data_IF_533792939318
#
_entry.id   IF_533792939318
#
_cell.length_a   1.000
_cell.length_b   1.000
_cell.length_c   1.000
_cell.angle_alpha   90.00
_cell.angle_beta   90.00
_cell.angle_gamma   90.00
#
_symmetry.space_group_name_H-M   'P 1'
#
loop_
_entity.id
_entity.type
_entity.pdbx_description
1 polymer ?
#
# COMPACT_ATOMS: atom_id res chain seq x y z
N UNK A 1 0.17 13.35 16.68
CA UNK A 1 0.14 12.66 15.56
C UNK A 1 0.44 13.77 14.40
N UNK A 2 1.87 13.89 13.89
CA UNK A 2 2.17 14.78 12.98
C UNK A 2 1.19 14.96 11.13
N UNK A 3 0.13 15.66 10.96
CA UNK A 3 -0.26 15.05 9.62
C UNK A 3 0.91 15.23 8.35
N UNK A 4 1.23 14.87 7.65
CA UNK A 4 1.95 15.19 6.43
C UNK A 4 0.91 15.52 5.50
N UNK A 5 1.34 16.72 5.03
CA UNK A 5 0.15 17.70 3.89
C UNK A 5 0.80 16.95 2.76
N UNK A 6 0.57 16.88 1.62
CA UNK A 6 0.97 16.07 0.18
C UNK A 6 0.48 17.42 -0.92
N UNK A 7 1.43 17.56 -1.85
CA UNK A 7 0.82 18.44 -2.73
C UNK A 7 0.31 17.08 -3.82
N UNK A 8 -0.63 17.85 -4.70
CA UNK A 8 -1.11 16.74 -5.88
C UNK A 8 -0.17 16.02 -6.55
N UNK A 9 0.93 16.71 -6.61
CA UNK A 9 1.94 15.59 -7.51
C UNK A 9 2.61 14.40 -6.37
N UNK A 10 2.76 14.73 -4.94
CA UNK A 10 3.26 13.74 -3.90
C UNK A 10 2.68 12.62 -3.73
N UNK A 11 1.19 13.29 -3.94
CA UNK A 11 -0.15 12.14 -3.33
C UNK A 11 -0.16 11.14 -4.67
N UNK A 12 -0.34 11.45 -6.01
CA UNK A 12 -0.17 10.75 -7.13
C UNK A 12 0.94 10.05 -7.64
N UNK A 13 2.44 10.74 -7.04
CA UNK A 13 3.54 9.78 -6.86
C UNK A 13 3.17 8.19 -5.94
N UNK A 14 2.92 9.07 -4.54
CA UNK A 14 2.77 7.73 -4.10
C UNK A 14 1.99 6.91 -4.18
N UNK A 15 1.03 7.19 -4.77
CA UNK A 15 -0.39 6.22 -5.35
C UNK A 15 0.20 5.23 -5.70
N UNK A 16 1.22 5.38 -7.03
CA UNK A 16 1.99 4.84 -7.91
C UNK A 16 2.67 3.70 -7.20
N UNK A 17 3.57 4.03 -6.36
CA UNK A 17 4.08 3.78 -5.37
C UNK A 17 3.48 2.49 -4.96
N UNK A 18 2.62 2.61 -4.13
CA UNK A 18 1.92 2.22 -3.47
C UNK A 18 1.00 0.83 -4.08
N UNK A 19 0.70 1.25 -5.57
CA UNK A 19 0.03 0.58 -6.11
C UNK A 19 1.45 -0.42 -6.32
N UNK A 20 2.51 -0.12 -7.36
CA UNK A 20 3.77 -0.90 -7.37
C UNK A 20 4.22 -1.85 -5.94
N UNK A 21 3.81 -1.21 -4.81
CA UNK A 21 4.28 -2.23 -3.66
C UNK A 21 3.37 -3.29 -3.51
N UNK A 22 2.14 -3.05 -3.70
CA UNK A 22 0.73 -3.99 -2.95
C UNK A 22 1.05 -5.16 -4.30
N UNK A 23 1.40 -4.65 -5.57
CA UNK A 23 2.04 -6.00 -6.31
C UNK A 23 2.50 -6.79 -6.24
N UNK A 24 4.51 -5.93 -5.80
CA UNK A 24 5.46 -6.94 -5.09
C UNK A 24 5.09 -7.88 -3.43
N UNK A 25 4.30 -7.11 -2.77
CA UNK A 25 3.70 -7.53 -1.44
C UNK A 25 3.00 -8.84 -1.95
N UNK A 26 1.98 -9.11 -2.95
CA UNK A 26 1.28 -9.88 -3.40
C UNK A 26 2.35 -11.10 -3.97
N UNK A 27 3.16 -10.68 -5.20
CA UNK A 27 4.26 -12.00 -5.65
C UNK A 27 4.60 -12.70 -4.39
N UNK A 28 5.41 -12.06 -3.10
CA UNK A 28 6.06 -11.98 -2.60
C UNK A 28 5.34 -13.16 -1.26
N UNK A 29 4.10 -13.04 -1.25
CA UNK A 29 3.59 -13.44 -0.06
C UNK A 29 2.83 -15.03 -0.82
N UNK A 30 2.42 -14.96 -2.07
CA UNK A 30 2.73 -16.28 -3.27
C UNK A 30 3.47 -17.31 -3.14
N UNK A 31 4.75 -16.50 -3.21
CA UNK A 31 6.28 -17.24 -2.79
C UNK A 31 6.27 -17.58 -1.79
N UNK A 32 6.43 -17.49 -1.05
CA UNK A 32 6.91 -17.45 0.49
C UNK A 32 6.19 -18.76 1.19
N UNK A 33 7.05 -19.47 1.76
CA UNK A 33 6.25 -20.25 2.80
C UNK A 33 6.46 -20.66 4.07
N UNK A 34 6.76 -18.98 4.31
CA UNK A 34 6.55 -18.60 5.84
C UNK A 34 5.18 -18.14 6.24
N UNK A 35 5.39 -18.91 7.25
CA UNK A 35 3.36 -18.51 7.44
C UNK A 35 3.38 -17.70 8.29
N UNK A 36 4.07 -17.15 8.97
CA UNK A 36 4.56 -15.86 10.04
C UNK A 36 5.00 -14.87 8.85
N UNK A 37 5.59 -14.69 7.55
CA UNK A 37 6.07 -13.66 6.44
C UNK A 37 4.91 -13.75 5.90
N UNK A 38 3.61 -14.68 5.62
CA UNK A 38 2.61 -14.59 5.09
C UNK A 38 1.58 -14.00 5.98
N UNK A 39 1.99 -13.54 7.44
CA UNK A 39 0.89 -12.76 7.94
C UNK A 39 1.44 -11.41 7.77
N UNK A 40 2.42 -10.83 8.28
CA UNK A 40 3.43 -9.41 7.89
C UNK A 40 2.89 -8.99 6.14
N UNK A 41 2.85 -10.08 5.28
CA UNK A 41 2.69 -9.42 4.16
C UNK A 41 1.13 -9.44 3.47
N UNK A 42 0.36 -10.12 4.17
CA UNK A 42 -1.22 -9.61 4.75
C UNK A 42 -1.04 -8.08 5.26
N UNK A 43 -0.80 -7.85 6.21
CA UNK A 43 -0.81 -6.69 7.25
C UNK A 43 0.12 -5.82 6.12
N UNK A 44 0.82 -5.57 5.39
CA UNK A 44 1.75 -4.84 4.62
C UNK A 44 0.87 -4.22 3.33
N UNK A 45 0.20 -5.19 2.76
CA UNK A 45 -1.00 -5.65 1.99
C UNK A 45 -2.19 -4.31 2.68
N UNK A 46 -2.80 -4.66 3.70
CA UNK A 46 -3.97 -4.10 3.90
C UNK A 46 -3.80 -2.75 4.65
N UNK A 47 -2.00 -2.12 5.06
CA UNK A 47 -2.28 -0.88 5.18
C UNK A 47 -1.71 0.00 3.72
N UNK A 48 -1.16 -0.59 2.77
CA UNK A 48 -0.98 -0.20 1.83
C UNK A 48 -1.87 0.03 0.75
N UNK A 49 -3.42 -0.70 0.51
CA UNK A 49 -4.24 -0.35 0.42
C UNK A 49 -5.30 0.65 1.56
N UNK A 50 -5.40 0.81 2.66
CA UNK A 50 -6.11 1.95 3.25
C UNK A 50 -5.36 3.26 2.86
N UNK A 51 -4.01 2.94 2.64
CA UNK A 51 -3.59 4.62 2.49
C UNK A 51 -3.51 5.29 0.93
N UNK A 52 -3.65 3.83 0.03
CA UNK A 52 -4.66 4.19 -1.36
C UNK A 52 -5.57 4.81 -1.49
N UNK A 53 -6.68 4.46 -0.69
CA UNK A 53 -8.19 4.48 -0.89
C UNK A 53 -8.26 6.37 0.04
N UNK A 54 -7.25 6.44 0.80
CA UNK A 54 -6.68 7.97 1.60
C UNK A 54 -6.20 8.72 0.66
N UNK A 55 -5.99 8.55 -0.24
CA UNK A 55 -5.12 9.26 -1.37
C UNK A 55 -5.70 9.75 -2.59
N UNK A 56 -6.91 8.53 -3.01
CA UNK A 56 -7.73 8.82 -4.13
C UNK A 56 -9.20 9.78 -3.81
N UNK A 57 -8.79 10.97 -4.06
CA UNK A 57 -9.86 11.28 -3.94
C UNK A 57 -11.44 11.33 -4.60
N UNK A 58 -12.15 10.40 -4.27
CA UNK A 58 -13.35 10.55 -4.72
C UNK A 58 -13.63 9.60 -5.85
N UNK A 59 -13.32 8.12 -5.42
CA UNK A 59 -14.07 6.89 -5.96
C UNK A 59 -15.80 6.51 -5.51
N UNK A 60 -16.63 7.29 -5.33
CA UNK A 60 -18.08 7.21 -5.07
C UNK A 60 -18.78 7.08 -6.35
#
# INVERSE_FOLDING_TARGET
MKSIELTEKEAMTLSEILESYISDVKTERVATESRVLRTELREHEAIAADLLKRLEPGKA
#
